data_IF_101641080188
#
_entry.id   IF_101641080188
#
_cell.length_a   1.000
_cell.length_b   1.000
_cell.length_c   1.000
_cell.angle_alpha   90.00
_cell.angle_beta   90.00
_cell.angle_gamma   90.00
#
_symmetry.space_group_name_H-M   'P 1'
#
loop_
_entity.id
_entity.type
_entity.pdbx_description
1 polymer ?
#
# COMPACT_ATOMS: atom_id res chain seq x y z
N UNK A 1 -13.87 -3.28 -11.06
CA UNK A 1 -12.45 -3.51 -11.20
C UNK A 1 -11.74 -4.47 -9.53
N UNK A 2 -11.39 -5.68 -10.20
CA UNK A 2 -11.01 -6.37 -8.76
C UNK A 2 -9.83 -5.95 -7.97
N UNK A 3 -10.17 -5.66 -6.88
CA UNK A 3 -8.90 -5.78 -6.06
C UNK A 3 -7.37 -5.90 -6.48
N UNK A 4 -7.35 -7.34 -6.42
CA UNK A 4 -6.23 -7.95 -7.03
C UNK A 4 -5.88 -7.23 -8.58
N UNK A 5 -6.20 -6.64 -9.02
CA UNK A 5 -5.78 -5.87 -10.07
C UNK A 5 -4.87 -4.46 -10.09
N UNK A 6 -5.95 -3.68 -9.41
CA UNK A 6 -5.59 -2.69 -8.48
C UNK A 6 -4.12 -2.91 -7.56
N UNK A 7 -3.59 -3.91 -7.01
CA UNK A 7 -2.96 -3.90 -6.35
C UNK A 7 -1.64 -4.13 -7.53
N UNK A 8 -1.56 -5.53 -8.21
CA UNK A 8 -0.89 -5.48 -9.03
C UNK A 8 -0.01 -4.15 -9.91
N UNK A 9 -1.13 -3.77 -10.38
CA UNK A 9 -0.89 -2.57 -11.03
C UNK A 9 -0.10 -1.43 -9.69
N UNK A 10 -0.38 -1.26 -8.44
CA UNK A 10 0.21 -0.21 -7.86
C UNK A 10 1.74 -0.74 -6.98
N UNK A 11 1.83 -2.71 -7.16
CA UNK A 11 3.19 -3.09 -6.73
C UNK A 11 3.51 -2.99 -8.07
N UNK A 12 3.46 -2.30 -9.20
CA UNK A 12 4.75 -2.08 -10.54
C UNK A 12 5.08 -0.66 -9.98
N UNK A 13 4.91 -0.19 -8.98
CA UNK A 13 5.50 1.44 -8.86
C UNK A 13 6.90 1.02 -8.13
N UNK A 14 7.95 1.74 -8.13
CA UNK A 14 9.42 1.21 -7.71
C UNK A 14 9.17 1.68 -6.01
N UNK A 15 8.59 2.57 -5.90
CA UNK A 15 8.89 2.96 -4.36
C UNK A 15 7.76 2.01 -3.38
N UNK A 16 7.01 1.26 -4.18
CA UNK A 16 6.30 0.10 -3.40
C UNK A 16 6.66 -0.96 -2.98
N UNK A 17 6.78 -1.04 -1.64
CA UNK A 17 7.21 -2.72 -0.69
C UNK A 17 5.78 -3.32 -1.20
N UNK A 18 4.31 -2.91 -0.56
CA UNK A 18 3.66 -3.85 -0.35
C UNK A 18 1.80 -2.93 -0.93
N UNK A 19 0.97 -3.74 -0.86
CA UNK A 19 -0.23 -2.67 -1.08
C UNK A 19 -1.25 -3.70 -1.11
N UNK A 20 -2.54 -3.39 -0.18
CA UNK A 20 -3.54 -4.23 -0.05
C UNK A 20 -4.85 -3.01 -0.55
N UNK A 21 -5.89 -3.50 -0.96
CA UNK A 21 -7.04 -3.00 -2.14
C UNK A 21 -8.38 -3.21 -1.11
N UNK A 22 -9.26 -2.50 -0.67
CA UNK A 22 -10.27 -2.53 0.27
C UNK A 22 -11.49 -1.75 -0.99
N UNK A 23 -12.72 -2.04 -0.51
CA UNK A 23 -13.57 -1.52 -1.24
C UNK A 23 -14.19 -0.53 0.04
N UNK A 24 -14.30 0.65 0.02
CA UNK A 24 -15.30 1.34 1.22
C UNK A 24 -16.83 1.66 0.75
N UNK A 25 -17.58 1.73 1.39
CA UNK A 25 -19.32 2.54 0.70
C UNK A 25 -19.04 3.98 0.51
N UNK A 26 -19.70 4.04 -1.16
CA UNK A 26 -19.89 5.19 -1.61
C UNK A 26 -21.49 5.29 -2.23
N UNK A 27 -21.90 6.42 -2.03
CA UNK A 27 -23.29 6.60 -2.41
C UNK A 27 -23.57 6.75 -4.09
N UNK A 28 -23.26 6.91 -4.67
CA UNK A 28 -23.36 7.36 -6.02
C UNK A 28 -22.73 6.00 -6.82
N UNK A 29 -21.12 5.16 -6.39
CA UNK A 29 -20.53 4.07 -6.69
C UNK A 29 -20.94 2.73 -6.41
N UNK A 30 -21.56 2.67 -4.93
CA UNK A 30 -21.97 1.58 -4.11
C UNK A 30 -20.14 1.41 -3.13
N UNK A 31 -19.36 1.46 -4.09
CA UNK A 31 -18.10 0.96 -3.28
C UNK A 31 -16.89 2.02 -4.16
N UNK A 32 -15.99 2.62 -3.52
CA UNK A 32 -14.89 3.13 -4.06
C UNK A 32 -13.46 2.26 -3.38
N UNK A 33 -12.76 1.59 -4.30
CA UNK A 33 -11.05 1.42 -3.81
C UNK A 33 -10.10 2.12 -3.10
N UNK A 34 -10.04 1.57 -1.91
CA UNK A 34 -8.93 2.42 -0.53
C UNK A 34 -7.94 1.59 -1.17
N UNK A 35 -6.27 1.80 -1.38
CA UNK A 35 -5.24 1.18 -1.19
C UNK A 35 -4.69 1.52 -0.11
N UNK A 36 -4.45 0.87 0.81
CA UNK A 36 -2.61 0.70 1.43
C UNK A 36 -1.86 0.80 1.14
N UNK A 37 -0.69 1.28 1.36
CA UNK A 37 0.46 1.21 0.48
C UNK A 37 1.23 1.18 1.46
N UNK A 38 2.45 0.23 1.42
CA UNK A 38 3.68 -0.10 2.22
C UNK A 38 5.16 0.86 1.39
N UNK A 39 5.72 1.89 1.79
CA UNK A 39 6.43 2.53 0.87
C UNK A 39 7.70 1.60 1.25
N UNK A 40 8.97 1.35 0.64
CA UNK A 40 10.08 0.53 0.60
C UNK A 40 10.85 1.44 1.24
N UNK A 41 11.34 0.89 2.33
CA UNK A 41 12.35 1.74 3.29
C UNK A 41 13.29 2.23 1.89
N UNK A 42 13.48 3.84 1.99
CA UNK A 42 14.35 4.59 1.34
C UNK A 42 15.95 3.97 2.71
N UNK A 43 16.87 2.71 1.96
CA UNK A 43 17.84 2.65 2.75
C UNK A 43 18.09 3.89 3.51
N UNK A 44 18.33 4.04 5.13
CA UNK A 44 18.34 4.81 5.80
C UNK A 44 19.44 4.70 6.80
N UNK A 45 20.55 5.04 6.01
CA UNK A 45 22.08 4.32 6.53
C UNK A 45 22.60 4.90 8.16
N UNK A 46 21.17 5.83 8.61
CA UNK A 46 21.34 5.80 10.26
C UNK A 46 20.48 5.22 10.98
N UNK A 47 19.37 4.21 10.40
CA UNK A 47 18.76 4.27 11.03
C UNK A 47 18.79 2.15 11.96
N UNK A 48 19.86 3.03 13.14
CA UNK A 48 20.44 1.99 14.21
C UNK A 48 19.07 1.02 14.46
N UNK A 49 19.20 -0.39 14.71
CA UNK A 49 18.25 -1.14 15.03
C UNK A 49 17.51 -0.86 16.37
N UNK A 50 16.00 -0.50 16.49
CA UNK A 50 15.73 -0.45 17.96
C UNK A 50 16.02 -1.17 18.85
N UNK A 51 16.79 -1.53 19.43
CA UNK A 51 17.00 -2.63 20.65
C UNK A 51 16.06 -2.19 21.66
N UNK A 52 15.21 -2.59 21.89
CA UNK A 52 13.93 -2.35 23.01
C UNK A 52 14.66 -3.60 24.35
N UNK A 53 14.60 -3.48 25.31
CA UNK A 53 15.42 -3.75 26.18
C UNK A 53 13.54 -4.87 26.82
#
# INVERSE_FOLDING_TARGET
VAPAELEGCILGHPDVEDTCVVGVPDEFSRELPVAFVVLRQAQDPGRLPRYTY
#
